data_IF_054192561509
#
_entry.id   IF_054192561509
#
_cell.length_a   1.000
_cell.length_b   1.000
_cell.length_c   1.000
_cell.angle_alpha   90.00
_cell.angle_beta   90.00
_cell.angle_gamma   90.00
#
_symmetry.space_group_name_H-M   'P 1'
#
loop_
_entity.id
_entity.type
_entity.pdbx_description
1 polymer ?
#
# COMPACT_ATOMS: atom_id res chain seq x y z
N UNK A 1 -17.49 2.70 -2.32
CA UNK A 1 -16.63 3.66 -2.43
C UNK A 1 -15.00 2.85 -2.09
N UNK A 2 -13.97 3.39 -3.05
CA UNK A 2 -12.65 3.01 -2.98
C UNK A 2 -11.82 3.92 -2.26
N UNK A 3 -11.71 3.91 -0.81
CA UNK A 3 -11.13 4.92 0.04
C UNK A 3 -10.08 4.28 0.26
N UNK A 4 -9.39 4.70 1.06
CA UNK A 4 -7.64 4.31 1.77
C UNK A 4 -8.85 3.76 3.40
N UNK A 5 -8.68 3.11 4.17
CA UNK A 5 -9.09 2.46 5.08
C UNK A 5 -9.54 3.96 6.74
N UNK A 6 -10.41 4.03 7.41
CA UNK A 6 -9.80 4.65 8.36
C UNK A 6 -9.27 4.54 9.56
N UNK A 7 -9.79 3.00 10.12
CA UNK A 7 -8.82 2.17 10.70
C UNK A 7 -7.76 1.58 10.04
N UNK A 8 -6.03 1.89 10.41
CA UNK A 8 -4.85 1.77 9.86
C UNK A 8 -4.34 0.68 10.89
N UNK A 9 -4.90 0.18 11.70
CA UNK A 9 -4.38 -0.81 12.55
C UNK A 9 -4.57 -2.44 11.56
N UNK A 10 -6.31 -1.94 11.27
CA UNK A 10 -6.12 -3.56 10.44
C UNK A 10 -4.97 -3.95 9.35
N UNK A 11 -4.72 -4.95 8.82
CA UNK A 11 -4.51 -5.22 7.90
C UNK A 11 -4.81 -5.24 6.26
N UNK A 12 -3.91 -4.97 5.37
CA UNK A 12 -4.93 -4.63 4.28
C UNK A 12 -4.06 -5.32 2.92
N UNK A 13 -4.79 -6.01 2.28
CA UNK A 13 -4.66 -6.84 1.05
C UNK A 13 -4.94 -6.21 0.01
N UNK A 14 -4.25 -5.79 -1.07
CA UNK A 14 -4.17 -4.72 -2.40
C UNK A 14 -4.12 -5.56 -3.55
N UNK A 15 -5.09 -6.01 -4.81
CA UNK A 15 -5.01 -6.88 -5.72
C UNK A 15 -4.69 -6.09 -7.14
N UNK A 16 -4.25 -5.58 -7.68
CA UNK A 16 -4.23 -4.78 -8.98
C UNK A 16 -3.05 -5.21 -10.14
N UNK A 17 -3.49 -5.97 -11.00
CA UNK A 17 -2.68 -6.46 -12.07
C UNK A 17 -3.07 -5.35 -13.05
N UNK A 18 -1.94 -4.99 -13.68
CA UNK A 18 -1.80 -4.03 -14.85
C UNK A 18 -2.05 -2.56 -14.54
N UNK A 19 -2.51 -1.66 -15.07
CA UNK A 19 -3.33 -0.49 -14.54
C UNK A 19 -4.03 0.14 -13.31
N UNK A 20 -4.50 -1.44 -12.87
CA UNK A 20 -5.29 -1.80 -11.59
C UNK A 20 -4.35 -1.37 -10.23
N UNK A 21 -2.89 -1.03 -10.29
CA UNK A 21 -2.05 -0.65 -9.26
C UNK A 21 -2.20 0.55 -9.16
N UNK A 22 -2.59 1.09 -10.07
CA UNK A 22 -2.60 3.44 -10.32
C UNK A 22 -3.68 3.36 -8.65
N UNK A 23 -4.27 3.36 -8.06
CA UNK A 23 -4.77 3.44 -7.17
C UNK A 23 -3.69 3.12 -5.55
N UNK A 24 -3.49 2.28 -5.93
CA UNK A 24 -2.74 1.57 -4.71
C UNK A 24 -1.26 2.22 -4.57
N UNK A 25 -1.09 2.41 -5.48
CA UNK A 25 0.34 3.69 -5.46
C UNK A 25 0.33 4.73 -4.70
N UNK A 26 -0.96 5.23 -4.58
CA UNK A 26 -1.63 6.73 -3.89
C UNK A 26 -1.72 5.96 -2.26
N UNK A 27 -2.86 5.15 -2.40
CA UNK A 27 -2.71 4.57 -0.74
C UNK A 27 -1.54 3.92 0.19
N UNK A 28 -0.34 3.73 -1.00
CA UNK A 28 1.14 3.19 -0.44
C UNK A 28 1.66 4.90 -0.54
N UNK A 29 1.48 5.52 -1.02
CA UNK A 29 1.94 7.00 -0.50
C UNK A 29 1.12 7.62 1.04
N UNK A 30 -0.52 7.50 0.72
CA UNK A 30 -0.47 8.16 1.85
C UNK A 30 -0.35 7.17 3.28
N UNK A 31 -0.17 5.96 3.30
CA UNK A 31 0.09 5.20 4.42
C UNK A 31 1.90 5.51 4.84
N UNK A 32 2.81 5.84 3.31
CA UNK A 32 4.25 5.79 3.91
C UNK A 32 4.12 7.40 4.85
N UNK A 33 3.18 8.04 4.40
CA UNK A 33 3.23 9.60 4.87
C UNK A 33 2.75 9.63 6.07
N UNK A 34 1.85 8.94 6.84
CA UNK A 34 0.97 8.88 8.16
C UNK A 34 2.56 8.07 8.92
N UNK A 35 3.00 6.88 8.05
CA UNK A 35 4.29 6.50 9.02
C UNK A 35 5.61 7.09 9.76
N UNK A 36 5.56 8.00 8.48
CA UNK A 36 6.98 9.34 8.44
C UNK A 36 6.15 10.34 9.60
N UNK A 37 4.79 10.60 9.53
CA UNK A 37 4.02 12.05 10.76
C UNK A 37 4.62 10.73 12.18
N UNK A 38 4.21 9.64 12.06
CA UNK A 38 3.97 9.12 13.49
C UNK A 38 5.39 9.01 13.96
N UNK A 39 6.70 8.38 13.03
CA UNK A 39 7.87 8.71 13.90
C UNK A 39 8.95 10.04 14.30
N UNK A 40 8.16 10.85 13.39
CA UNK A 40 8.63 12.36 13.81
C UNK A 40 7.28 13.17 15.14
N UNK A 41 8.36 12.79 15.89
CA UNK A 41 7.25 13.34 17.28
C UNK A 41 6.81 14.66 17.17
N UNK A 42 5.62 14.88 18.08
CA UNK A 42 5.32 16.38 17.60
C UNK A 42 5.76 17.40 18.34
N UNK A 43 7.00 17.19 19.29
CA UNK A 43 7.56 18.59 19.86
C UNK A 43 8.69 19.49 18.37
N UNK A 44 8.59 18.92 17.31
CA UNK A 44 9.44 19.16 16.24
C UNK A 44 8.11 20.05 14.72
N UNK A 45 6.73 20.94 15.96
CA UNK A 45 6.43 21.88 14.63
C UNK A 45 7.46 22.79 14.57
N UNK A 46 8.54 22.16 13.18
CA UNK A 46 9.56 23.19 12.48
C UNK A 46 8.63 24.35 11.86
N UNK A 47 8.98 25.36 12.27
CA UNK A 47 8.46 26.61 11.34
C UNK A 47 8.76 26.38 9.83
N UNK A 48 7.48 25.93 9.53
CA UNK A 48 7.32 26.30 7.89
C UNK A 48 7.90 27.60 7.75
N UNK A 49 9.24 27.08 6.85
CA UNK A 49 10.17 28.52 6.50
C UNK A 49 9.56 28.84 4.88
N UNK A 50 9.32 29.90 5.37
CA UNK A 50 7.79 30.76 4.41
C UNK A 50 6.71 30.73 4.40
N UNK A 51 6.53 31.93 5.36
CA UNK A 51 5.75 32.95 4.84
C UNK A 51 5.23 33.68 6.37
N UNK A 52 5.34 34.47 6.87
CA UNK A 52 5.68 35.65 7.67
C UNK A 52 5.18 36.42 6.58
N UNK A 53 3.69 37.40 6.70
CA UNK A 53 3.13 38.20 6.14
C UNK A 53 3.38 39.82 6.37
N UNK A 54 3.78 39.50 7.46
CA UNK A 54 4.10 40.80 8.18
C UNK A 54 5.51 41.55 8.60
N UNK A 55 6.15 42.04 7.36
CA UNK A 55 7.32 42.87 7.31
C UNK A 55 7.61 43.22 6.30
N UNK A 56 6.40 44.26 5.50
CA UNK A 56 6.94 45.10 5.00
C UNK A 56 7.28 46.44 5.02
N UNK A 57 8.07 46.48 5.56
CA UNK A 57 9.11 47.96 6.00
C UNK A 57 10.58 47.97 5.53
N UNK A 58 11.20 48.31 4.08
CA UNK A 58 12.09 48.82 3.80
C UNK A 58 12.73 49.68 4.08
N UNK A 59 13.94 49.63 4.98
CA UNK A 59 14.53 51.22 4.84
C UNK A 59 16.27 50.17 4.76
N UNK A 60 17.27 50.99 4.49
CA UNK A 60 18.34 50.28 3.60
C UNK A 60 19.71 50.42 4.59
N UNK A 61 20.73 49.68 5.22
CA UNK A 61 21.96 50.34 5.48
C UNK A 61 22.94 49.06 5.64
N UNK A 62 24.10 49.56 4.81
CA UNK A 62 24.96 48.33 4.35
C UNK A 62 26.20 48.03 5.75
N UNK A 63 26.10 46.97 5.82
CA UNK A 63 27.80 46.94 6.45
C UNK A 63 28.41 45.57 6.39
N UNK A 64 29.94 45.44 5.98
CA UNK A 64 30.66 44.39 5.86
C UNK A 64 30.50 43.51 6.75
N UNK A 65 30.51 42.19 6.88
CA UNK A 65 30.43 41.37 8.26
C UNK A 65 30.95 39.57 7.92
N UNK A 66 32.03 39.36 7.01
CA UNK A 66 32.50 38.06 7.62
C UNK A 66 31.47 36.56 7.43
N UNK A 67 31.36 36.04 6.45
CA UNK A 67 30.71 35.02 5.65
C UNK A 67 31.09 33.67 6.65
N UNK A 68 30.74 33.06 8.06
CA UNK A 68 31.11 31.88 8.25
C UNK A 68 30.04 30.93 7.60
N UNK A 69 30.68 30.12 6.73
CA UNK A 69 30.19 29.10 6.17
C UNK A 69 29.56 27.86 6.59
N UNK A 70 28.41 28.01 7.68
CA UNK A 70 28.15 26.53 8.49
C UNK A 70 27.71 25.91 7.54
N UNK A 71 28.39 24.77 7.17
CA UNK A 71 28.24 23.74 6.57
C UNK A 71 27.19 23.09 7.46
N UNK A 72 25.76 23.18 7.14
CA UNK A 72 24.73 22.03 7.70
C UNK A 72 24.77 20.55 6.76
N UNK A 73 25.36 20.24 6.53
CA UNK A 73 25.49 18.97 5.99
C UNK A 73 24.17 17.97 7.31
N UNK A 74 23.16 18.50 7.12
CA UNK A 74 22.34 17.84 7.74
C UNK A 74 21.86 16.42 6.77
N UNK A 75 22.56 15.45 7.09
CA UNK A 75 22.43 14.24 6.58
C UNK A 75 21.10 13.69 7.31
N UNK A 76 19.82 14.24 6.09
CA UNK A 76 18.55 13.06 6.18
C UNK A 76 19.13 11.68 5.86
N UNK A 77 19.27 11.14 7.20
CA UNK A 77 19.29 9.88 7.47
C UNK A 77 18.07 9.04 7.18
N UNK A 78 17.95 8.23 6.52
CA UNK A 78 16.45 7.78 5.39
C UNK A 78 15.97 6.96 7.09
N UNK A 79 15.44 7.50 7.71
CA UNK A 79 14.23 6.71 8.68
C UNK A 79 13.77 5.94 7.90
N UNK A 80 13.89 4.58 7.59
CA UNK A 80 12.86 3.44 7.53
C UNK A 80 11.78 3.01 8.44
N UNK A 81 10.56 3.47 7.95
CA UNK A 81 9.87 2.79 9.25
C UNK A 81 9.95 1.24 8.97
N UNK A 82 10.39 0.90 10.14
CA UNK A 82 10.92 -0.55 10.78
C UNK A 82 9.08 -1.20 11.15
N UNK A 83 9.00 -2.52 10.31
CA UNK A 83 7.73 -3.57 10.64
C UNK A 83 6.52 -2.47 10.75
N UNK A 84 5.20 -2.77 10.12
CA UNK A 84 3.66 -2.32 10.44
C UNK A 84 4.01 -2.33 12.32
N UNK A 85 4.20 -3.78 13.16
CA UNK A 85 3.59 -3.60 14.42
C UNK A 85 4.40 -2.86 15.40
N UNK A 86 5.80 -2.11 15.06
CA UNK A 86 6.14 -1.22 15.85
C UNK A 86 5.17 0.08 16.16
N UNK A 87 4.47 0.55 14.85
CA UNK A 87 3.75 1.82 14.80
C UNK A 87 2.49 1.79 15.55
N UNK A 88 1.78 0.59 15.59
CA UNK A 88 -0.12 0.02 15.76
C UNK A 88 -0.75 0.26 13.86
N UNK A 89 0.44 -0.19 13.19
CA UNK A 89 -0.06 0.05 11.74
C UNK A 89 -0.25 -1.73 11.21
N UNK A 90 -1.44 -1.70 10.84
CA UNK A 90 -2.22 -3.29 10.71
C UNK A 90 -1.08 -3.34 9.13
N UNK A 91 -0.40 -5.07 8.85
CA UNK A 91 0.22 -5.62 7.28
C UNK A 91 -0.14 -4.64 6.23
N UNK A 92 0.70 -4.81 5.25
CA UNK A 92 0.41 -4.40 3.60
C UNK A 92 0.76 -5.43 3.02
N UNK A 93 -0.09 -5.77 1.98
CA UNK A 93 0.31 -7.14 1.00
C UNK A 93 -0.39 -6.32 -0.54
N UNK A 94 0.80 -6.82 -1.24
CA UNK A 94 -0.18 -5.91 -2.90
C UNK A 94 0.23 -7.56 -3.56
N UNK A 95 -0.43 -7.58 -4.40
CA UNK A 95 -0.37 -8.34 -5.29
C UNK A 95 -1.15 -7.95 -7.07
N UNK A 96 0.85 -7.71 -7.09
CA UNK A 96 0.79 -7.04 -8.97
C UNK A 96 0.58 -8.20 -9.66
N UNK A 97 0.28 -7.69 -11.33
CA UNK A 97 0.53 -8.91 -12.53
C UNK A 97 0.85 -7.99 -13.43
N UNK A 98 1.69 -8.21 -14.27
CA UNK A 98 2.01 -7.99 -15.37
C UNK A 98 2.58 -9.01 -16.62
N UNK A 99 2.78 -8.28 -17.67
CA UNK A 99 3.47 -9.54 -18.82
C UNK A 99 4.88 -10.00 -18.31
N UNK A 100 5.38 -9.66 -18.47
CA UNK A 100 7.02 -9.26 -18.49
C UNK A 100 7.72 -8.47 -17.27
N UNK A 101 8.46 -8.47 -16.68
CA UNK A 101 9.19 -7.31 -15.55
C UNK A 101 10.32 -6.21 -16.62
N UNK A 102 10.75 -6.07 -17.60
CA UNK A 102 11.50 -5.23 -18.31
C UNK A 102 10.60 -4.81 -19.19
N UNK A 103 8.81 -4.83 -19.61
CA UNK A 103 8.51 -4.21 -20.54
C UNK A 103 7.28 -3.22 -19.81
N UNK A 104 6.20 -3.89 -18.79
CA UNK A 104 4.82 -3.21 -18.22
C UNK A 104 4.78 -3.72 -16.81
N UNK A 105 6.02 -3.77 -15.99
CA UNK A 105 6.01 -3.41 -14.63
C UNK A 105 6.11 -1.76 -14.14
N UNK A 106 4.50 -1.65 -13.93
CA UNK A 106 4.56 -0.03 -13.29
C UNK A 106 4.53 0.21 -12.23
N UNK A 107 5.24 1.30 -12.07
CA UNK A 107 5.82 1.85 -11.05
C UNK A 107 7.01 0.72 -9.93
N UNK A 108 7.70 0.23 -10.74
CA UNK A 108 8.55 -1.04 -10.60
C UNK A 108 9.58 -0.32 -9.38
N UNK A 109 10.24 0.95 -9.54
CA UNK A 109 10.99 2.00 -8.43
C UNK A 109 10.52 2.04 -7.45
N UNK A 110 8.88 2.70 -7.35
CA UNK A 110 8.50 2.87 -6.28
C UNK A 110 7.45 1.73 -5.49
N UNK A 111 7.31 0.52 -6.31
CA UNK A 111 6.72 -0.43 -5.45
C UNK A 111 7.86 -1.08 -4.59
N UNK A 112 9.08 -1.73 -5.60
CA UNK A 112 10.44 -1.94 -4.69
C UNK A 112 10.65 -1.35 -3.66
N UNK A 113 10.63 0.46 -3.69
CA UNK A 113 11.12 1.00 -2.60
C UNK A 113 10.28 0.81 -1.76
N UNK A 114 9.10 0.76 -1.26
CA UNK A 114 7.69 0.42 -0.24
C UNK A 114 7.74 -0.38 0.57
N UNK A 115 8.23 -1.71 -0.51
CA UNK A 115 8.69 -3.16 0.12
C UNK A 115 10.15 -2.69 1.38
N UNK A 116 11.04 -2.23 0.38
CA UNK A 116 12.24 -2.19 0.95
C UNK A 116 12.15 -1.17 2.24
N UNK A 117 11.48 -0.12 2.45
CA UNK A 117 11.17 0.82 3.53
C UNK A 117 10.30 0.58 4.38
N UNK A 118 9.70 -0.85 3.98
CA UNK A 118 8.52 -1.07 4.91
C UNK A 118 6.93 -0.54 5.03
N UNK A 119 6.78 0.21 4.05
CA UNK A 119 5.65 1.00 3.76
C UNK A 119 4.66 -0.24 3.33
N UNK A 120 5.24 -1.01 2.70
CA UNK A 120 4.20 -2.93 1.96
C UNK A 120 5.14 -3.67 2.74
N UNK A 121 4.68 -4.56 2.99
CA UNK A 121 5.14 -5.93 4.17
C UNK A 121 5.33 -6.70 3.15
N UNK A 122 4.47 -6.39 1.72
CA UNK A 122 4.81 -7.99 1.30
C UNK A 122 4.65 -7.44 -0.06
N UNK A 123 5.41 -7.60 -1.49
CA UNK A 123 4.99 -7.65 -2.80
C UNK A 123 5.23 -8.52 -3.71
N UNK A 124 4.00 -9.28 -3.51
CA UNK A 124 3.76 -10.54 -4.99
C UNK A 124 3.79 -9.78 -5.98
N UNK A 125 4.80 -10.20 -7.12
CA UNK A 125 4.33 -9.78 -8.35
C UNK A 125 4.46 -11.41 -9.31
N UNK A 126 2.62 -11.51 -9.88
CA UNK A 126 2.76 -12.14 -11.22
C UNK A 126 3.31 -11.76 -13.11
N UNK A 127 4.35 -12.65 -13.06
CA UNK A 127 4.53 -12.29 -14.43
C UNK A 127 4.02 -13.58 -15.33
N UNK A 128 2.86 -12.73 -16.14
CA UNK A 128 2.19 -14.14 -16.84
C UNK A 128 2.70 -14.25 -18.22
N UNK A 129 3.97 -13.91 -18.89
CA UNK A 129 4.49 -14.36 -20.12
C UNK A 129 5.89 -14.51 -20.24
N UNK A 130 6.55 -14.53 -18.19
CA UNK A 130 8.11 -15.01 -18.50
C UNK A 130 8.48 -16.58 -18.39
N UNK A 131 7.58 -17.07 -18.28
CA UNK A 131 7.74 -18.83 -18.79
C UNK A 131 6.42 -19.19 -19.55
N UNK A 132 5.96 -20.85 -19.63
CA UNK A 132 5.32 -20.95 -20.48
C UNK A 132 3.83 -21.25 -19.65
N UNK A 133 4.05 -21.52 -18.59
CA UNK A 133 2.82 -21.61 -17.98
C UNK A 133 2.13 -20.14 -17.53
N UNK A 134 0.91 -19.82 -17.41
CA UNK A 134 0.79 -18.64 -16.77
C UNK A 134 0.48 -18.21 -15.89
N UNK A 135 1.49 -17.42 -15.02
CA UNK A 135 1.01 -17.12 -13.50
C UNK A 135 0.32 -15.44 -12.96
N UNK A 136 -0.80 -15.81 -13.10
CA UNK A 136 -1.60 -14.64 -12.26
C UNK A 136 -1.69 -13.85 -10.50
N UNK A 137 -2.25 -13.13 -10.25
CA UNK A 137 -2.22 -12.75 -8.93
C UNK A 137 -2.96 -13.54 -8.38
N UNK A 138 -4.45 -14.24 -8.36
CA UNK A 138 -5.00 -14.84 -8.05
C UNK A 138 -3.71 -16.70 -7.46
N UNK A 139 -3.19 -17.16 -8.37
CA UNK A 139 -1.85 -17.75 -8.34
C UNK A 139 -1.53 -17.64 -7.13
N UNK A 140 -0.68 -17.12 -7.06
CA UNK A 140 -0.05 -15.88 -5.48
C UNK A 140 -0.92 -16.33 -4.80
N UNK A 141 -2.27 -15.35 -4.93
CA UNK A 141 -2.84 -15.28 -3.64
C UNK A 141 -3.40 -16.81 -3.33
N UNK A 142 -3.32 -17.74 -4.25
CA UNK A 142 -3.83 -19.53 -3.01
C UNK A 142 -2.25 -19.80 -2.73
N UNK A 143 -1.20 -19.98 -3.29
CA UNK A 143 -0.02 -20.03 -2.87
C UNK A 143 -0.26 -19.57 -1.15
N UNK A 144 -0.21 -18.14 -1.32
CA UNK A 144 0.08 -17.80 -0.09
C UNK A 144 -1.78 -17.64 1.13
N UNK A 145 -2.40 -19.01 0.76
CA UNK A 145 -3.72 -18.76 0.87
C UNK A 145 -3.59 -18.16 2.36
N UNK A 146 -2.72 -19.67 3.11
CA UNK A 146 -2.75 -19.57 4.94
C UNK A 146 -2.81 -17.82 5.39
N UNK A 147 -1.88 -17.18 4.84
CA UNK A 147 -1.62 -16.02 5.55
C UNK A 147 -2.82 -14.95 4.64
N UNK A 148 -3.18 -15.03 3.64
CA UNK A 148 -4.29 -14.16 3.08
C UNK A 148 -5.48 -14.73 4.13
N UNK A 149 -6.06 -15.93 4.30
CA UNK A 149 -6.73 -16.33 5.41
C UNK A 149 -6.72 -15.73 6.85
N UNK A 150 -5.65 -15.50 7.15
CA UNK A 150 -5.64 -15.10 8.33
C UNK A 150 -5.62 -13.41 8.67
N UNK A 151 -5.53 -12.68 7.66
CA UNK A 151 -5.00 -11.20 7.65
C UNK A 151 -6.50 -11.09 7.42
N UNK A 152 -7.45 -11.97 6.14
CA UNK A 152 -9.12 -11.48 6.43
C UNK A 152 -10.45 -11.93 6.98
N UNK A 153 -9.86 -13.07 7.88
CA UNK A 153 -10.88 -13.62 8.90
C UNK A 153 -10.37 -13.40 9.97
N UNK A 154 -9.46 -13.41 10.72
CA UNK A 154 -8.64 -13.99 12.14
C UNK A 154 -8.52 -11.97 12.84
N UNK A 155 -7.82 -11.23 11.05
CA UNK A 155 -7.38 -9.76 11.56
C UNK A 155 -8.58 -8.92 11.83
N UNK A 156 -9.11 -9.87 10.69
CA UNK A 156 -10.70 -8.68 10.43
C UNK A 156 -10.00 -7.51 8.94
N UNK A 157 -9.22 -8.29 8.43
CA UNK A 157 -8.36 -6.87 7.30
C UNK A 157 -9.00 -6.50 6.17
N UNK A 158 -8.65 -5.64 5.71
CA UNK A 158 -9.29 -5.22 4.05
C UNK A 158 -9.03 -5.91 2.90
N UNK A 159 -9.80 -6.06 2.22
CA UNK A 159 -9.17 -6.56 1.19
C UNK A 159 -9.86 -5.60 -0.38
N UNK A 160 -9.05 -5.54 -1.23
CA UNK A 160 -9.10 -4.37 -2.32
C UNK A 160 -8.71 -4.95 -3.59
N UNK A 161 -9.49 -4.91 -4.60
CA UNK A 161 -9.56 -5.34 -6.12
C UNK A 161 -9.85 -4.28 -6.96
N UNK A 162 -8.66 -3.89 -7.69
CA UNK A 162 -8.84 -3.07 -8.77
C UNK A 162 -8.04 -3.83 -10.26
N UNK A 163 -9.07 -2.92 -11.24
CA UNK A 163 -8.42 -4.06 -12.51
C UNK A 163 -9.83 -4.10 -13.34
N UNK A 164 -9.71 -5.01 -14.31
CA UNK A 164 -10.72 -5.64 -15.52
C UNK A 164 -11.59 -6.60 -14.53
N UNK A 165 -12.95 -5.75 -14.72
CA UNK A 165 -13.75 -6.74 -13.83
C UNK A 165 -14.56 -7.89 -14.92
N UNK A 166 -14.07 -7.95 -15.93
CA UNK A 166 -14.69 -8.97 -16.75
C UNK A 166 -14.43 -10.20 -16.11
N UNK A 167 -12.95 -10.47 -15.96
CA UNK A 167 -12.18 -12.09 -15.69
C UNK A 167 -11.21 -11.77 -14.72
N UNK A 168 -10.75 -10.56 -14.45
CA UNK A 168 -9.77 -10.36 -13.30
C UNK A 168 -10.73 -10.59 -12.00
N UNK A 169 -11.40 -9.73 -11.95
CA UNK A 169 -12.59 -9.90 -10.55
C UNK A 169 -12.96 -10.85 -10.27
N UNK A 170 -13.79 -11.51 -11.24
CA UNK A 170 -14.25 -12.62 -10.58
C UNK A 170 -13.34 -13.99 -10.30
N UNK A 171 -12.43 -14.08 -10.75
CA UNK A 171 -11.06 -14.95 -10.86
C UNK A 171 -10.55 -14.54 -9.28
N UNK A 172 -10.30 -13.56 -8.60
CA UNK A 172 -10.00 -13.09 -7.59
C UNK A 172 -10.49 -13.38 -6.68
N UNK A 173 -12.18 -13.43 -7.16
CA UNK A 173 -13.61 -14.06 -5.82
C UNK A 173 -12.95 -14.87 -5.71
N UNK A 174 -13.62 -16.03 -6.58
CA UNK A 174 -13.54 -17.12 -7.01
C UNK A 174 -11.82 -18.17 -6.09
N UNK A 175 -11.00 -17.00 -6.06
CA UNK A 175 -9.44 -17.46 -5.38
C UNK A 175 -9.95 -17.30 -3.43
N UNK A 176 -10.20 -16.06 -3.34
CA UNK A 176 -11.01 -15.85 -2.04
C UNK A 176 -11.40 -16.83 -1.75
N UNK A 177 -12.63 -17.44 -2.44
CA UNK A 177 -13.56 -18.35 -1.48
C UNK A 177 -13.04 -19.67 -1.47
N UNK A 178 -11.84 -20.54 -2.54
CA UNK A 178 -11.26 -21.02 -2.64
C UNK A 178 -10.45 -21.10 -1.15
N UNK A 179 -9.60 -19.63 -0.72
CA UNK A 179 -8.78 -19.81 0.37
C UNK A 179 -9.35 -20.09 1.62
N UNK A 180 -10.96 -19.23 1.58
CA UNK A 180 -11.78 -19.74 2.52
C UNK A 180 -12.20 -20.78 3.13
N UNK A 181 -12.30 -21.80 1.77
CA UNK A 181 -12.67 -23.39 2.12
C UNK A 181 -11.49 -24.12 2.67
N UNK A 182 -10.46 -23.48 2.05
CA UNK A 182 -8.75 -24.66 2.60
C UNK A 182 -8.48 -24.35 3.85
N UNK A 183 -7.94 -23.21 4.23
CA UNK A 183 -8.00 -22.70 5.57
C UNK A 183 -8.68 -22.31 6.09
N UNK A 184 -9.79 -22.06 6.17
CA UNK A 184 -11.01 -21.43 6.92
C UNK A 184 -12.05 -23.06 7.42
N UNK A 185 -11.82 -24.36 6.77
CA UNK A 185 -12.59 -25.75 6.55
C UNK A 185 -14.11 -25.09 5.82
N UNK A 186 -13.97 -23.94 5.50
CA UNK A 186 -15.98 -23.30 4.87
C UNK A 186 -16.40 -24.37 4.11
N UNK A 187 -17.42 -24.68 4.10
CA UNK A 187 -17.89 -25.08 2.73
C UNK A 187 -18.07 -23.89 1.50
N UNK A 188 -18.40 -24.26 0.40
CA UNK A 188 -18.52 -23.41 -0.57
C UNK A 188 -19.28 -22.22 -0.49
N UNK A 189 -20.55 -22.43 0.05
CA UNK A 189 -21.95 -21.59 0.15
C UNK A 189 -21.32 -20.83 1.42
N UNK A 190 -20.99 -21.53 2.40
CA UNK A 190 -20.31 -20.75 3.84
C UNK A 190 -19.54 -19.63 3.68
N UNK A 191 -18.70 -19.94 2.70
CA UNK A 191 -17.47 -18.98 1.94
C UNK A 191 -17.60 -17.67 1.28
N UNK A 192 -18.69 -18.21 0.16
CA UNK A 192 -19.50 -17.44 -0.68
C UNK A 192 -20.32 -16.30 0.24
N UNK A 193 -20.67 -16.56 1.49
CA UNK A 193 -21.78 -16.23 2.18
C UNK A 193 -20.79 -14.91 3.31
N UNK A 194 -19.51 -15.58 3.61
CA UNK A 194 -18.74 -14.34 4.50
C UNK A 194 -17.73 -13.78 3.68
N UNK A 195 -17.66 -13.51 2.30
CA UNK A 195 -17.26 -12.58 1.30
C UNK A 195 -18.08 -11.80 1.26
N UNK A 196 -19.47 -12.23 0.96
CA UNK A 196 -20.86 -10.85 1.12
C UNK A 196 -20.90 -10.42 2.31
N UNK A 197 -20.55 -10.86 3.34
CA UNK A 197 -20.61 -9.68 4.60
C UNK A 197 -19.59 -8.86 4.67
N UNK A 198 -18.02 -9.55 4.35
CA UNK A 198 -17.16 -9.09 3.81
C UNK A 198 -17.48 -7.22 3.61
N UNK A 199 -18.29 -7.59 1.89
CA UNK A 199 -18.78 -6.37 1.09
C UNK A 199 -19.60 -5.21 2.43
N UNK A 200 -20.56 -6.12 2.54
CA UNK A 200 -21.06 -5.64 3.68
C UNK A 200 -20.94 -4.34 4.69
N UNK A 201 -19.56 -4.96 5.26
CA UNK A 201 -18.83 -4.27 6.27
C UNK A 201 -17.56 -3.51 5.58
N UNK A 202 -17.80 -3.66 4.19
CA UNK A 202 -17.04 -2.68 3.64
C UNK A 202 -15.40 -2.72 3.61
N UNK A 203 -15.53 -4.55 3.67
CA UNK A 203 -14.12 -4.51 3.96
C UNK A 203 -13.41 -5.49 2.74
N UNK A 204 -14.38 -6.07 2.30
CA UNK A 204 -14.03 -6.53 0.78
C UNK A 204 -14.24 -5.04 -0.33
N UNK A 205 -13.88 -4.91 -1.18
CA UNK A 205 -14.10 -3.44 -1.65
C UNK A 205 -13.44 -3.33 -2.98
N UNK A 206 -14.50 -3.28 -4.35
CA UNK A 206 -14.17 -3.72 -5.50
C UNK A 206 -14.09 -1.94 -6.48
N UNK A 207 -12.89 -1.70 -6.78
CA UNK A 207 -12.94 -0.67 -8.29
C UNK A 207 -13.00 -1.18 -9.77
N UNK A 208 -13.55 -1.39 -10.39
CA UNK A 208 -13.64 -2.68 -11.95
C UNK A 208 -14.03 -2.09 -12.93
N UNK A 209 -13.60 -2.38 -14.02
CA UNK A 209 -13.52 -1.34 -15.05
C UNK A 209 -14.09 -2.47 -16.41
N UNK A 210 -14.80 -2.24 -17.13
CA UNK A 210 -14.99 -3.41 -18.56
C UNK A 210 -14.51 -2.64 -19.72
#
# INVERSE_FOLDING_TARGET
DFNFPADVSRPMIMVGPGTGVSPFRGFLMYRRYQALAITRHPSSVGAWRGMDYHSLEESDSDDEGGRRVVNTHHKNRSVSPKSSNEHGLGEVVLYFGCQNRNIDYLYKEDLERFEKDGTLDALHIAFSREQEEKVYVQHLMEANGEEVHRMLVEKKGYFFVCGDGTRMARDVMASVIRIFQKHGSLSEDAARKHVIEMMKEKRYVQDIWS
#
